data_IF_277091751534
#
_entry.id   IF_277091751534
#
_cell.length_a   1.000
_cell.length_b   1.000
_cell.length_c   1.000
_cell.angle_alpha   90.00
_cell.angle_beta   90.00
_cell.angle_gamma   90.00
#
_symmetry.space_group_name_H-M   'P 1'
#
loop_
_entity.id
_entity.type
_entity.pdbx_description
1 polymer ?
#
# COMPACT_ATOMS: atom_id res chain seq x y z
N UNK A 1 4.32 -21.68 24.92
CA UNK A 1 3.69 -20.88 23.91
C UNK A 1 4.34 -19.81 23.38
N UNK A 2 4.77 -18.97 24.49
CA UNK A 2 5.52 -17.68 23.86
C UNK A 2 6.46 -16.87 24.04
N UNK A 3 7.66 -18.51 24.56
CA UNK A 3 8.78 -19.08 24.22
C UNK A 3 10.13 -17.70 25.69
N UNK A 4 9.82 -17.82 26.79
CA UNK A 4 9.61 -16.73 28.20
C UNK A 4 9.90 -17.48 28.92
N UNK A 5 10.14 -18.95 28.97
CA UNK A 5 11.02 -19.78 30.08
C UNK A 5 11.75 -19.52 30.63
N UNK A 6 12.62 -18.48 30.83
CA UNK A 6 13.61 -17.80 31.36
C UNK A 6 13.53 -16.27 32.03
N UNK A 7 12.41 -16.03 31.14
CA UNK A 7 12.33 -14.46 32.22
C UNK A 7 10.91 -14.37 33.79
N UNK A 8 11.07 -15.88 34.05
CA UNK A 8 10.18 -15.76 35.37
C UNK A 8 10.05 -15.34 36.38
N UNK A 9 11.36 -15.10 36.45
CA UNK A 9 12.00 -14.81 37.99
C UNK A 9 11.99 -12.96 38.08
N UNK A 10 11.80 -12.37 36.57
CA UNK A 10 11.86 -10.82 36.44
C UNK A 10 10.52 -9.84 36.42
N UNK A 11 11.06 -8.85 37.40
CA UNK A 11 10.29 -7.86 37.59
C UNK A 11 10.03 -7.12 36.23
N UNK A 12 8.75 -6.28 36.02
CA UNK A 12 8.45 -5.77 34.28
C UNK A 12 9.10 -4.30 34.61
N UNK A 13 9.97 -4.36 35.64
CA UNK A 13 11.04 -3.17 35.42
C UNK A 13 12.67 -3.34 34.97
N UNK A 14 12.59 -4.96 34.54
CA UNK A 14 13.76 -5.51 34.35
C UNK A 14 13.85 -6.25 32.62
N UNK A 15 12.48 -6.04 31.95
CA UNK A 15 12.16 -6.84 31.01
C UNK A 15 12.37 -5.48 29.76
N UNK A 16 12.29 -5.67 28.58
CA UNK A 16 12.58 -4.61 27.14
C UNK A 16 10.97 -4.58 27.27
N UNK A 17 10.33 -3.31 26.20
CA UNK A 17 9.32 -3.38 25.61
C UNK A 17 8.68 -4.39 24.87
N UNK A 18 9.51 -5.03 24.00
CA UNK A 18 9.33 -6.17 23.41
C UNK A 18 8.60 -7.47 24.76
N UNK A 19 9.51 -7.67 25.70
CA UNK A 19 9.77 -8.86 26.44
C UNK A 19 8.17 -8.38 26.99
N UNK A 20 7.49 -7.24 27.64
CA UNK A 20 6.87 -6.92 28.51
C UNK A 20 5.44 -6.88 27.51
N UNK A 21 5.44 -7.27 26.55
CA UNK A 21 4.87 -6.91 25.56
C UNK A 21 4.26 -8.36 24.88
N UNK A 22 5.30 -9.32 24.95
CA UNK A 22 4.54 -10.82 25.13
C UNK A 22 4.54 -11.33 26.10
N UNK A 23 4.72 -11.00 27.39
CA UNK A 23 3.74 -11.38 28.20
C UNK A 23 2.81 -10.60 29.01
N UNK A 24 2.37 -9.83 28.38
CA UNK A 24 1.32 -8.94 28.17
C UNK A 24 0.04 -10.09 27.67
N UNK A 25 0.70 -10.14 25.91
CA UNK A 25 0.03 -11.06 25.31
C UNK A 25 0.21 -12.53 25.68
N UNK A 26 0.93 -12.93 26.70
CA UNK A 26 0.96 -14.50 26.91
C UNK A 26 0.10 -14.39 28.17
N UNK A 27 -0.07 -13.40 29.37
CA UNK A 27 -1.38 -13.34 30.53
C UNK A 27 -2.84 -12.87 29.58
N UNK A 28 -2.90 -12.54 28.31
CA UNK A 28 -4.29 -12.50 28.02
C UNK A 28 -4.61 -13.46 27.36
N UNK A 29 -3.80 -14.66 26.70
CA UNK A 29 -4.14 -16.21 26.26
C UNK A 29 -4.47 -17.39 27.40
N UNK A 30 -3.52 -16.85 28.45
CA UNK A 30 -3.36 -18.15 29.38
C UNK A 30 -5.02 -18.51 30.30
N UNK A 31 -6.31 -17.23 29.67
CA UNK A 31 -7.24 -17.40 30.21
C UNK A 31 -8.59 -18.08 29.13
N UNK A 32 -7.83 -18.59 28.17
CA UNK A 32 -8.24 -18.98 26.67
C UNK A 32 -9.68 -18.12 26.32
N UNK A 33 -9.39 -16.81 25.96
CA UNK A 33 -10.51 -16.34 25.97
C UNK A 33 -11.16 -16.53 24.68
N UNK A 34 -12.38 -16.43 24.52
CA UNK A 34 -13.74 -16.45 23.10
C UNK A 34 -13.33 -15.68 22.88
N UNK A 35 -12.84 -14.14 22.79
CA UNK A 35 -12.11 -12.83 22.23
C UNK A 35 -11.06 -12.17 22.91
N UNK A 36 -10.30 -11.84 21.68
CA UNK A 36 -9.07 -11.17 22.04
C UNK A 36 -8.96 -9.64 21.18
N UNK A 37 -8.86 -8.50 22.37
CA UNK A 37 -9.11 -7.19 21.65
C UNK A 37 -7.36 -7.04 21.89
N UNK A 38 -6.96 -6.15 20.81
CA UNK A 38 -5.41 -5.96 20.37
C UNK A 38 -5.52 -4.32 20.17
N UNK A 39 -5.07 -3.57 20.82
CA UNK A 39 -4.60 -2.22 20.45
C UNK A 39 -3.37 -1.96 20.48
N UNK A 40 -3.08 -1.29 19.31
CA UNK A 40 -1.46 -1.06 18.94
C UNK A 40 0.03 -2.12 19.61
N UNK A 41 -0.42 -3.71 19.32
CA UNK A 41 0.23 -4.49 20.13
C UNK A 41 1.35 -4.25 19.52
N UNK A 42 2.21 -4.13 18.44
CA UNK A 42 3.30 -4.03 17.81
C UNK A 42 3.95 -2.78 17.63
N UNK A 43 3.35 -1.43 18.24
CA UNK A 43 3.89 -0.24 17.93
C UNK A 43 5.00 0.42 19.08
N UNK A 44 5.24 -0.27 19.71
CA UNK A 44 6.54 -0.30 20.81
C UNK A 44 7.53 -1.10 20.55
N UNK A 45 7.55 -1.95 19.61
CA UNK A 45 8.58 -3.15 18.86
C UNK A 45 9.53 -2.72 18.05
N UNK A 46 10.94 -3.08 18.01
CA UNK A 46 11.77 -3.31 17.20
C UNK A 46 11.13 -4.07 15.98
N UNK A 47 11.56 -3.83 14.99
CA UNK A 47 11.22 -4.34 13.75
C UNK A 47 11.37 -5.52 13.45
N UNK A 48 12.22 -6.40 14.01
CA UNK A 48 12.77 -7.96 14.22
C UNK A 48 11.80 -8.46 14.73
N UNK A 49 11.46 -7.78 16.29
CA UNK A 49 10.66 -8.17 17.08
C UNK A 49 8.94 -8.08 16.60
N UNK A 50 8.58 -6.99 16.21
CA UNK A 50 7.33 -6.66 15.52
C UNK A 50 7.01 -7.65 14.35
N UNK A 51 8.21 -8.35 13.69
CA UNK A 51 7.48 -9.31 12.32
C UNK A 51 7.64 -10.93 13.06
N UNK A 52 8.48 -10.80 14.07
CA UNK A 52 8.19 -12.39 14.53
C UNK A 52 7.01 -12.67 15.76
N UNK A 53 6.68 -11.21 16.16
CA UNK A 53 5.45 -11.26 16.68
C UNK A 53 3.96 -11.12 15.67
N UNK A 54 4.08 -10.50 14.25
CA UNK A 54 2.85 -10.88 13.72
C UNK A 54 3.07 -12.63 13.38
N UNK A 55 3.83 -12.62 13.09
CA UNK A 55 3.86 -14.22 12.18
C UNK A 55 3.39 -15.04 13.41
N UNK A 56 4.07 -14.90 14.77
CA UNK A 56 3.40 -15.35 15.98
C UNK A 56 1.93 -15.21 16.12
N UNK A 57 0.87 -13.90 16.02
CA UNK A 57 0.00 -13.71 15.67
C UNK A 57 -1.23 -14.81 14.90
N UNK A 58 -0.61 -14.13 13.67
CA UNK A 58 -1.12 -14.93 12.74
C UNK A 58 -1.52 -16.41 12.93
N UNK A 59 0.15 -16.94 13.53
CA UNK A 59 0.07 -18.89 13.60
C UNK A 59 -1.44 -19.03 14.91
N UNK A 60 -1.16 -18.24 15.75
CA UNK A 60 -2.38 -18.38 17.25
C UNK A 60 -3.71 -18.56 16.33
N UNK A 61 -3.71 -17.06 15.76
CA UNK A 61 -5.09 -17.76 15.42
C UNK A 61 -5.12 -18.38 14.00
N UNK A 62 -4.52 -18.88 13.36
CA UNK A 62 -5.29 -20.11 12.39
C UNK A 62 -4.82 -21.49 13.68
N UNK A 63 -4.68 -21.21 14.84
CA UNK A 63 -4.66 -22.91 15.70
C UNK A 63 -5.49 -22.80 16.65
N UNK A 64 -5.62 -21.42 17.26
CA UNK A 64 -6.87 -21.40 18.34
C UNK A 64 -7.84 -20.96 17.95
N UNK A 65 -8.40 -20.52 16.66
CA UNK A 65 -9.48 -19.60 16.39
C UNK A 65 -10.46 -18.94 16.87
N UNK A 66 -9.63 -17.99 17.63
CA UNK A 66 -9.87 -17.10 18.85
C UNK A 66 -10.04 -15.87 17.90
N UNK A 67 -11.99 -15.16 17.76
CA UNK A 67 -12.15 -14.12 17.38
C UNK A 67 -11.51 -13.35 17.68
N UNK A 68 -10.34 -12.28 16.79
CA UNK A 68 -9.55 -11.27 17.36
C UNK A 68 -9.67 -10.21 16.36
N UNK A 69 -9.81 -8.49 17.43
CA UNK A 69 -9.94 -7.43 16.97
C UNK A 69 -8.76 -6.64 17.30
N UNK A 70 -8.27 -6.18 16.00
CA UNK A 70 -6.62 -5.62 16.52
C UNK A 70 -7.02 -4.19 15.49
N UNK A 71 -6.38 -3.23 16.51
CA UNK A 71 -6.58 -2.10 15.89
C UNK A 71 -5.27 -1.54 15.79
N UNK A 72 -4.55 -0.98 14.58
CA UNK A 72 -3.52 -0.03 14.18
C UNK A 72 -3.27 0.54 13.14
N UNK A 73 -2.59 1.52 13.56
CA UNK A 73 -2.13 2.54 12.19
C UNK A 73 -1.02 2.55 11.17
N UNK A 74 -0.62 0.93 11.55
CA UNK A 74 0.54 0.00 10.53
C UNK A 74 -0.54 -0.37 9.28
N UNK A 75 -0.38 -0.43 8.02
CA UNK A 75 -0.75 -0.85 6.78
C UNK A 75 -0.34 -2.36 6.46
N UNK A 76 0.73 -2.28 6.85
CA UNK A 76 1.64 -3.70 6.68
C UNK A 76 1.29 -4.89 7.87
N UNK A 77 0.75 -4.32 8.93
CA UNK A 77 0.43 -4.93 10.20
C UNK A 77 -1.10 -5.77 10.09
N UNK A 78 -2.26 -4.82 9.35
CA UNK A 78 -3.20 -4.86 9.01
C UNK A 78 -3.07 -6.08 7.86
N UNK A 79 -3.01 -5.84 7.08
CA UNK A 79 -2.61 -6.47 5.76
C UNK A 79 -1.93 -7.79 5.45
N UNK A 80 -1.06 -8.18 6.91
CA UNK A 80 -0.21 -9.47 6.80
C UNK A 80 -0.93 -10.07 7.60
N UNK A 81 -1.80 -9.97 9.23
CA UNK A 81 -1.89 -10.74 9.97
C UNK A 81 -3.77 -10.66 9.37
N UNK A 82 -4.61 -9.78 9.42
CA UNK A 82 -5.98 -9.75 9.69
C UNK A 82 -6.53 -10.93 8.09
N UNK A 83 -7.69 -11.97 8.58
CA UNK A 83 -8.29 -12.26 7.12
C UNK A 83 -9.53 -10.82 6.84
N UNK A 84 -9.92 -10.02 7.25
CA UNK A 84 -10.85 -9.08 7.02
C UNK A 84 -9.92 -7.74 7.93
N UNK A 85 -10.39 -6.42 6.57
CA UNK A 85 -9.71 -5.35 7.13
C UNK A 85 -10.63 -4.10 7.39
N UNK A 86 -11.05 -3.33 8.09
CA UNK A 86 -11.47 -2.43 8.50
C UNK A 86 -10.88 -0.92 8.62
N UNK A 87 -10.97 -0.51 7.09
CA UNK A 87 -10.48 1.11 6.81
C UNK A 87 -11.51 1.81 7.69
N UNK A 88 -10.91 3.08 8.62
CA UNK A 88 -11.52 4.23 8.99
C UNK A 88 -10.97 5.24 8.97
N UNK A 89 -11.81 6.39 8.71
CA UNK A 89 -11.32 7.89 8.47
C UNK A 89 -12.58 8.47 9.46
N UNK A 90 -11.77 9.59 10.53
CA UNK A 90 -12.42 10.34 11.36
C UNK A 90 -13.67 9.71 11.95
N UNK A 91 -13.69 8.83 12.45
CA UNK A 91 -14.65 7.70 13.19
C UNK A 91 -15.27 7.06 12.03
N UNK A 92 -15.68 7.46 10.90
CA UNK A 92 -16.70 6.99 9.90
C UNK A 92 -15.55 5.70 9.09
N UNK A 93 -16.30 4.34 8.86
CA UNK A 93 -16.06 3.35 8.17
C UNK A 93 -15.76 3.94 6.79
N UNK A 94 -14.58 3.54 6.03
CA UNK A 94 -14.50 4.06 4.58
C UNK A 94 -14.60 2.41 4.07
N UNK A 95 -14.12 1.60 4.07
CA UNK A 95 -13.90 0.42 3.73
C UNK A 95 -14.19 -0.64 4.30
N UNK A 96 -14.68 -1.48 4.12
CA UNK A 96 -14.41 -3.19 4.17
C UNK A 96 -14.10 -4.40 3.69
N UNK A 97 -13.24 -5.32 3.77
CA UNK A 97 -13.00 -5.86 2.88
C UNK A 97 -11.64 -7.31 3.33
N UNK A 98 -11.16 -8.16 2.73
CA UNK A 98 -10.48 -8.91 2.87
C UNK A 98 -9.13 -8.24 3.06
N UNK A 99 -7.95 -8.05 3.22
CA UNK A 99 -6.85 -7.39 2.53
C UNK A 99 -6.07 -7.10 1.16
N UNK A 100 -6.80 -8.02 0.30
CA UNK A 100 -6.79 -8.28 -1.08
C UNK A 100 -7.91 -6.91 -1.81
N UNK A 101 -8.79 -7.27 -1.56
CA UNK A 101 -9.91 -6.65 -1.91
C UNK A 101 -9.26 -4.97 -1.57
N UNK A 102 -9.49 -4.82 -0.33
CA UNK A 102 -8.98 -3.33 0.63
C UNK A 102 -7.50 -2.89 -0.53
N UNK A 103 -6.93 -3.53 -0.73
CA UNK A 103 -5.55 -3.03 -1.66
C UNK A 103 -5.70 -2.81 -2.73
N UNK A 104 -6.21 -3.68 -3.64
CA UNK A 104 -6.56 -3.78 -4.96
C UNK A 104 -7.87 -3.57 -5.73
N UNK A 105 -9.00 -3.29 -4.45
CA UNK A 105 -10.11 -2.51 -4.87
C UNK A 105 -10.91 -1.48 -3.61
N UNK A 106 -9.45 -0.03 -3.86
CA UNK A 106 -9.89 0.57 -2.60
C UNK A 106 -11.22 1.44 -2.97
N UNK A 107 -11.77 2.00 -2.17
CA UNK A 107 -13.65 2.75 -2.20
C UNK A 107 -13.48 3.97 -2.88
N UNK A 108 -12.06 4.43 -1.67
CA UNK A 108 -12.25 5.98 -1.69
C UNK A 108 -11.00 6.47 -2.04
N UNK A 109 -10.79 7.91 -2.58
CA UNK A 109 -9.43 8.30 -2.76
C UNK A 109 -8.62 8.32 -1.22
N UNK A 110 -9.05 8.34 -0.26
CA UNK A 110 -8.53 8.35 1.00
C UNK A 110 -7.78 6.74 0.87
N UNK A 111 -8.72 5.60 0.80
CA UNK A 111 -8.11 4.63 0.89
C UNK A 111 -6.80 4.11 0.28
N UNK A 112 -6.93 4.45 -1.01
CA UNK A 112 -5.79 4.39 -1.96
C UNK A 112 -4.80 4.97 -1.25
N UNK A 113 -4.59 6.23 -1.23
CA UNK A 113 -3.41 6.62 -0.55
C UNK A 113 -2.79 6.25 1.24
N UNK A 114 -4.16 6.11 1.64
CA UNK A 114 -3.48 5.49 2.87
C UNK A 114 -3.17 4.02 2.95
N UNK A 115 -3.27 3.30 1.76
CA UNK A 115 -2.84 1.95 1.48
C UNK A 115 -1.42 1.95 1.17
N UNK A 116 -0.56 3.20 0.68
CA UNK A 116 0.69 2.73 -0.17
C UNK A 116 1.24 4.30 -0.42
N UNK A 117 2.15 4.27 -1.34
CA UNK A 117 2.52 5.45 -2.08
C UNK A 117 1.74 5.43 -3.43
N UNK A 118 1.33 6.50 -3.80
CA UNK A 118 0.52 6.64 -5.13
C UNK A 118 1.09 8.19 -6.03
N UNK A 119 1.07 8.08 -6.88
CA UNK A 119 1.28 9.27 -7.90
C UNK A 119 -0.29 9.79 -8.17
N UNK A 120 -0.40 11.09 -8.20
CA UNK A 120 -1.89 11.68 -8.30
C UNK A 120 -1.47 12.59 -9.80
N UNK A 121 -2.52 11.74 -10.49
CA UNK A 121 -2.19 12.88 -11.61
C UNK A 121 -4.06 13.74 -11.88
N UNK A 122 -3.94 14.95 -11.78
CA UNK A 122 -5.26 15.97 -12.21
C UNK A 122 -5.51 15.54 -13.61
N UNK A 123 -6.73 15.74 -13.84
CA UNK A 123 -7.08 15.07 -14.84
C UNK A 123 -8.20 16.48 -15.43
N UNK A 124 -7.94 17.42 -16.62
CA UNK A 124 -8.58 17.41 -17.64
C UNK A 124 -8.21 16.96 -18.90
N UNK A 125 -6.83 15.84 -18.79
CA UNK A 125 -6.51 14.80 -19.08
C UNK A 125 -4.70 15.68 -19.63
N UNK A 126 -3.85 15.57 -19.21
CA UNK A 126 -2.26 15.72 -19.31
C UNK A 126 -2.56 14.92 -20.66
N UNK A 127 -1.92 14.57 -21.86
CA UNK A 127 -1.31 14.29 -22.35
C UNK A 127 -2.16 12.71 -22.77
N UNK A 128 -3.18 12.37 -23.16
CA UNK A 128 -4.00 11.37 -24.00
C UNK A 128 -4.31 10.13 -23.23
N UNK A 129 -4.96 10.63 -21.84
CA UNK A 129 -5.66 9.65 -20.92
C UNK A 129 -6.75 10.11 -20.62
N UNK A 130 -8.04 10.57 -21.16
CA UNK A 130 -9.38 10.63 -20.94
C UNK A 130 -9.52 12.10 -21.84
N UNK A 131 -9.22 11.56 -23.30
CA UNK A 131 -10.46 12.16 -24.02
C UNK A 131 -11.42 11.66 -24.18
N UNK A 132 -12.42 11.74 -23.00
CA UNK A 132 -13.65 10.87 -23.22
C UNK A 132 -14.38 11.95 -24.63
N UNK A 133 -14.08 11.14 -25.72
CA UNK A 133 -15.15 12.09 -26.85
C UNK A 133 -16.05 12.86 -26.31
N UNK A 134 -16.24 14.10 -26.64
CA UNK A 134 -17.20 14.81 -27.11
C UNK A 134 -18.56 14.69 -26.08
N UNK A 135 -18.53 14.59 -24.80
CA UNK A 135 -19.91 14.97 -24.18
C UNK A 135 -19.59 16.12 -22.98
N UNK A 136 -20.15 17.36 -22.92
CA UNK A 136 -20.20 18.71 -22.22
C UNK A 136 -20.11 18.18 -20.63
N UNK A 137 -19.30 17.39 -20.25
CA UNK A 137 -18.86 17.32 -18.43
C UNK A 137 -17.87 17.70 -17.93
N UNK A 138 -17.33 18.97 -17.51
CA UNK A 138 -16.18 18.96 -17.27
C UNK A 138 -16.05 18.82 -15.79
N UNK A 139 -16.59 17.49 -15.39
CA UNK A 139 -15.88 17.19 -14.29
C UNK A 139 -14.48 17.02 -13.93
N UNK A 140 -13.42 17.40 -12.78
CA UNK A 140 -12.59 17.29 -12.73
C UNK A 140 -12.28 15.74 -12.04
N UNK A 141 -11.46 15.42 -12.47
CA UNK A 141 -11.26 13.72 -12.10
C UNK A 141 -10.09 13.75 -11.59
N UNK A 142 -9.49 12.68 -10.69
CA UNK A 142 -8.66 12.71 -10.13
C UNK A 142 -7.75 11.26 -10.50
N UNK A 143 -7.03 10.87 -11.40
CA UNK A 143 -6.37 9.50 -11.32
C UNK A 143 -5.31 9.08 -10.32
N UNK A 144 -5.38 8.06 -9.88
CA UNK A 144 -4.49 7.47 -8.90
C UNK A 144 -3.92 6.25 -9.06
N UNK A 145 -2.47 6.07 -9.15
CA UNK A 145 -1.67 5.23 -9.93
C UNK A 145 -0.75 4.63 -8.94
N UNK A 146 -0.56 3.46 -9.09
CA UNK A 146 0.12 2.78 -8.05
C UNK A 146 2.03 3.29 -8.25
N UNK A 147 3.17 3.35 -7.75
CA UNK A 147 4.35 3.21 -8.38
C UNK A 147 4.56 1.64 -9.27
N UNK A 148 4.59 0.88 -9.06
CA UNK A 148 4.61 -0.05 -9.51
C UNK A 148 4.00 -0.20 -10.64
N UNK A 149 2.76 0.15 -10.77
CA UNK A 149 1.46 -0.04 -12.26
C UNK A 149 2.32 0.84 -13.17
N UNK A 150 3.35 1.35 -13.00
CA UNK A 150 3.58 2.45 -14.28
C UNK A 150 4.72 1.71 -14.96
N UNK A 151 4.83 1.69 -16.47
CA UNK A 151 5.67 1.02 -16.92
C UNK A 151 6.76 2.12 -17.37
N UNK A 152 7.86 1.88 -17.60
CA UNK A 152 8.66 2.73 -18.16
C UNK A 152 9.35 2.32 -19.39
N UNK A 153 9.26 2.86 -20.42
CA UNK A 153 10.54 2.94 -21.92
C UNK A 153 11.47 3.55 -22.30
N UNK A 154 12.14 3.63 -23.20
CA UNK A 154 13.33 4.04 -23.64
C UNK A 154 12.89 4.87 -25.49
N UNK A 155 11.60 4.25 -25.31
CA UNK A 155 11.58 5.30 -27.36
C UNK A 155 10.08 5.10 -26.60
N UNK A 156 9.27 6.09 -27.42
CA UNK A 156 8.21 6.88 -27.63
C UNK A 156 7.44 5.60 -28.20
N UNK A 157 6.35 5.15 -27.21
CA UNK A 157 5.24 4.21 -27.07
C UNK A 157 3.74 5.25 -27.43
N UNK A 158 3.08 4.25 -28.15
CA UNK A 158 1.71 4.45 -28.13
C UNK A 158 0.96 4.95 -26.49
N UNK A 159 0.69 6.24 -26.31
CA UNK A 159 0.09 6.62 -25.28
C UNK A 159 0.87 6.28 -24.08
N UNK A 160 2.52 6.83 -24.43
CA UNK A 160 3.07 7.20 -23.26
C UNK A 160 3.92 8.32 -23.04
N UNK A 161 3.83 8.99 -21.95
CA UNK A 161 4.57 10.18 -21.49
C UNK A 161 5.32 10.50 -21.36
N UNK A 162 5.88 11.68 -21.97
CA UNK A 162 7.18 11.78 -22.29
C UNK A 162 7.88 12.16 -20.76
N UNK A 163 9.23 12.04 -19.93
CA UNK A 163 9.27 12.46 -18.92
C UNK A 163 10.94 12.09 -18.75
N UNK A 164 11.91 12.87 -17.80
CA UNK A 164 13.16 12.57 -17.78
C UNK A 164 12.99 12.23 -16.29
N UNK A 165 14.35 11.45 -16.39
CA UNK A 165 14.82 10.88 -14.64
C UNK A 165 15.29 11.54 -13.90
N UNK A 166 15.09 11.97 -12.73
CA UNK A 166 15.41 13.06 -11.63
C UNK A 166 16.39 12.83 -11.02
N UNK A 167 15.85 10.83 -10.43
CA UNK A 167 16.39 9.96 -9.60
C UNK A 167 16.70 8.25 -9.75
N UNK A 168 17.43 7.98 -9.09
CA UNK A 168 17.08 6.77 -9.37
C UNK A 168 17.61 6.12 -7.77
N UNK A 169 17.23 4.97 -7.50
CA UNK A 169 17.42 5.02 -5.83
C UNK A 169 16.86 3.30 -5.77
N UNK A 170 18.13 2.40 -5.84
CA UNK A 170 18.08 0.89 -5.92
C UNK A 170 18.08 0.67 -4.19
N UNK A 171 16.58 -0.13 -3.94
CA UNK A 171 15.96 -0.18 -2.57
C UNK A 171 16.16 -1.78 -2.41
N UNK A 172 17.14 -2.45 -1.89
CA UNK A 172 16.95 -4.11 -1.88
C UNK A 172 16.86 -4.30 -3.12
N UNK A 173 15.58 -5.28 -3.49
CA UNK A 173 15.36 -6.34 -5.11
C UNK A 173 14.21 -4.95 -5.84
N UNK A 174 14.06 -3.72 -5.24
CA UNK A 174 13.51 -2.81 -5.87
C UNK A 174 14.62 -1.51 -6.53
N UNK A 175 13.96 -0.89 -7.69
CA UNK A 175 14.65 0.28 -8.00
C UNK A 175 13.39 1.25 -8.26
N UNK A 176 13.22 2.45 -6.96
CA UNK A 176 12.85 3.75 -7.05
C UNK A 176 13.38 4.61 -7.80
N UNK A 177 12.48 5.13 -9.38
CA UNK A 177 12.99 6.12 -9.97
C UNK A 177 11.75 7.17 -10.09
N UNK A 178 12.56 8.26 -9.87
CA UNK A 178 11.67 9.41 -10.25
C UNK A 178 11.76 10.23 -11.47
N UNK A 179 10.98 10.51 -11.98
CA UNK A 179 10.59 10.48 -13.39
C UNK A 179 10.05 12.68 -12.86
N UNK A 180 10.35 13.54 -14.06
CA UNK A 180 10.13 14.55 -13.84
C UNK A 180 9.14 14.89 -15.17
N UNK A 181 8.06 15.21 -15.30
CA UNK A 181 6.76 15.67 -16.57
C UNK A 181 6.11 16.32 -15.71
N UNK A 182 6.02 17.52 -16.84
CA UNK A 182 5.30 18.58 -16.73
C UNK A 182 5.44 19.80 -15.54
N UNK A 183 6.57 19.36 -14.91
CA UNK A 183 6.86 20.24 -13.49
C UNK A 183 6.72 19.32 -12.26
N UNK A 184 5.46 18.24 -12.32
CA UNK A 184 5.53 17.05 -11.13
C UNK A 184 6.33 16.24 -11.27
N UNK A 185 6.77 15.52 -9.66
CA UNK A 185 7.79 13.94 -9.91
C UNK A 185 6.39 13.07 -10.17
N UNK A 186 6.66 12.00 -10.94
CA UNK A 186 6.06 10.92 -10.83
C UNK A 186 7.23 9.72 -10.26
N UNK A 187 6.94 8.93 -8.94
CA UNK A 187 7.77 7.75 -8.92
C UNK A 187 7.04 6.29 -9.30
N UNK A 188 8.27 5.94 -9.67
CA UNK A 188 7.84 4.46 -10.50
C UNK A 188 8.93 4.00 -9.66
N UNK A 189 8.57 2.38 -9.51
CA UNK A 189 9.08 0.99 -8.82
C UNK A 189 9.32 0.27 -9.89
N UNK A 190 10.28 -0.60 -10.12
CA UNK A 190 11.08 -1.35 -11.06
C UNK A 190 11.82 -2.68 -10.30
N UNK A 191 11.70 -3.43 -10.75
CA UNK A 191 12.48 -4.58 -10.57
C UNK A 191 14.17 -4.41 -10.64
N UNK A 192 14.65 -5.08 -10.14
CA UNK A 192 16.32 -4.66 -10.26
C UNK A 192 16.66 -5.30 -11.93
N UNK A 193 16.39 -6.29 -12.30
CA UNK A 193 16.32 -6.85 -13.64
C UNK A 193 15.32 -5.93 -14.54
N UNK A 194 14.46 -5.41 -14.17
CA UNK A 194 13.65 -4.95 -15.40
C UNK A 194 15.07 -3.01 -15.84
N UNK A 195 15.27 -2.51 -14.39
CA UNK A 195 16.15 -1.76 -14.16
C UNK A 195 17.59 -1.72 -15.29
N UNK A 196 17.77 -3.02 -14.85
CA UNK A 196 19.34 -3.24 -16.01
C UNK A 196 19.26 -3.76 -17.02
N UNK A 197 17.89 -3.91 -17.78
CA UNK A 197 17.70 -4.16 -19.40
C UNK A 197 17.31 -2.42 -19.80
N UNK A 198 16.26 -1.59 -19.11
CA UNK A 198 16.37 -0.32 -19.51
C UNK A 198 17.89 0.52 -18.95
N UNK A 199 18.67 0.10 -18.06
CA UNK A 199 19.83 1.19 -18.06
C UNK A 199 19.58 2.69 -17.63
N UNK A 200 19.10 2.92 -16.79
CA UNK A 200 17.96 4.57 -16.58
C UNK A 200 19.60 5.67 -16.45
N UNK A 201 19.55 6.12 -16.61
CA UNK A 201 20.27 7.23 -15.98
C UNK A 201 19.76 8.35 -15.72
N UNK A 202 20.05 9.34 -14.66
CA UNK A 202 19.80 10.68 -14.31
C UNK A 202 19.39 11.62 -15.37
N UNK A 203 18.84 12.51 -15.96
CA UNK A 203 18.54 13.29 -16.95
C UNK A 203 18.65 12.78 -17.93
N UNK A 204 17.96 10.79 -18.38
CA UNK A 204 18.02 10.97 -19.70
C UNK A 204 16.40 10.66 -19.64
N UNK A 205 16.03 11.35 -21.36
CA UNK A 205 14.54 11.41 -21.46
C UNK A 205 14.31 9.63 -21.88
N UNK A 206 12.55 9.75 -21.56
CA UNK A 206 11.86 8.15 -20.86
C UNK A 206 10.39 8.50 -21.55
N UNK A 207 9.72 7.74 -21.52
CA UNK A 207 8.75 7.56 -21.73
C UNK A 207 7.50 6.18 -21.15
N UNK A 208 6.83 7.25 -19.84
CA UNK A 208 6.29 6.15 -18.65
C UNK A 208 4.51 5.83 -19.27
N UNK A 209 3.88 4.92 -18.92
CA UNK A 209 2.75 4.48 -19.33
C UNK A 209 1.76 4.08 -17.49
N UNK A 210 0.99 4.56 -17.48
CA UNK A 210 0.37 3.68 -16.37
C UNK A 210 -0.38 2.58 -17.07
N UNK A 211 -0.29 1.31 -16.33
CA UNK A 211 -0.53 0.00 -16.61
C UNK A 211 -2.48 -0.20 -16.04
N UNK A 212 -2.29 0.47 -14.64
CA UNK A 212 -3.04 0.65 -14.24
C UNK A 212 -3.90 1.74 -13.46
N UNK A 213 -4.89 2.02 -13.55
CA UNK A 213 -4.89 3.13 -12.95
C UNK A 213 -6.75 3.38 -11.73
N UNK A 214 -6.86 4.20 -11.29
CA UNK A 214 -7.80 4.51 -10.79
C UNK A 214 -8.47 5.66 -10.60
N UNK A 215 -10.09 5.84 -11.65
CA UNK A 215 -10.51 7.06 -11.53
C UNK A 215 -10.98 7.62 -10.38
N UNK A 216 -11.29 8.68 -10.06
CA UNK A 216 -12.42 9.09 -8.79
C UNK A 216 -12.44 10.15 -9.44
N UNK A 217 -14.42 10.42 -9.25
CA UNK A 217 -15.07 11.85 -9.51
C UNK A 217 -14.98 12.87 -8.62
N UNK A 218 -15.68 14.10 -8.79
CA UNK A 218 -15.35 14.76 -7.62
C UNK A 218 -16.50 14.71 -5.97
N UNK A 219 -16.81 13.55 -6.47
CA UNK A 219 -17.98 12.91 -5.42
C UNK A 219 -16.84 12.19 -4.76
N UNK A 220 -15.52 11.54 -5.10
CA UNK A 220 -14.92 10.81 -4.47
C UNK A 220 -14.97 9.04 -4.90
N UNK A 221 -16.29 9.28 -5.45
CA UNK A 221 -16.72 7.91 -5.97
C UNK A 221 -15.60 7.44 -7.10
N UNK A 222 -15.59 6.07 -6.82
CA UNK A 222 -14.66 5.03 -8.03
C UNK A 222 -15.42 5.45 -9.23
N UNK A 223 -14.78 6.00 -10.29
CA UNK A 223 -15.19 5.71 -11.53
C UNK A 223 -15.11 4.64 -12.44
N UNK A 224 -15.66 3.70 -13.14
CA UNK A 224 -15.04 2.64 -13.42
C UNK A 224 -13.98 3.03 -14.58
N UNK A 225 -13.18 2.12 -15.04
CA UNK A 225 -11.92 1.85 -15.32
C UNK A 225 -12.28 2.37 -17.15
N UNK A 226 -12.54 3.46 -17.99
CA UNK A 226 -12.65 4.05 -19.34
C UNK A 226 -11.98 2.79 -19.57
N UNK A 227 -12.61 1.36 -20.42
CA UNK A 227 -12.64 0.64 -21.04
C UNK A 227 -11.47 0.56 -22.41
N UNK A 228 -11.11 -0.12 -22.43
CA UNK A 228 -10.10 0.30 -23.84
C UNK A 228 -10.87 0.34 -24.71
N UNK A 229 -11.18 1.03 -25.74
CA UNK A 229 -10.93 1.51 -26.85
C UNK A 229 -10.09 1.39 -27.23
N UNK A 230 -10.06 -0.23 -28.21
CA UNK A 230 -8.77 -0.41 -29.19
C UNK A 230 -9.16 0.85 -30.44
N UNK A 231 -8.54 1.95 -30.84
CA UNK A 231 -8.95 2.40 -31.74
C UNK A 231 -8.16 1.41 -33.05
N UNK A 232 -9.03 0.43 -33.53
CA UNK A 232 -9.15 0.55 -34.90
C UNK A 232 -9.89 1.65 -35.35
N UNK A 233 -8.95 2.39 -36.35
CA UNK A 233 -9.20 2.67 -37.45
C UNK A 233 -7.83 3.23 -38.28
#
# INVERSE_FOLDING_TARGET
LVQLDWLADRYPSQLSGGQRQRIALARALAVEPKVLLLDEPFGALDTKVRKELRRWLRRLHDDMHISSVFVTHDQEEALEVADRVVVMNHGRIEQIGSPDEVYSAPATPFVYQFLGNVNVFHSRVQGGYAEVERHESAEKVTAFVRPHDIDIARQPAEGALAATVAHVHPVGPVVRVELQHGGEIVEVELSRERHAMLQLAVGQEVWFRPRQMRVFGADNQPKPPVEKQAFLF
#
